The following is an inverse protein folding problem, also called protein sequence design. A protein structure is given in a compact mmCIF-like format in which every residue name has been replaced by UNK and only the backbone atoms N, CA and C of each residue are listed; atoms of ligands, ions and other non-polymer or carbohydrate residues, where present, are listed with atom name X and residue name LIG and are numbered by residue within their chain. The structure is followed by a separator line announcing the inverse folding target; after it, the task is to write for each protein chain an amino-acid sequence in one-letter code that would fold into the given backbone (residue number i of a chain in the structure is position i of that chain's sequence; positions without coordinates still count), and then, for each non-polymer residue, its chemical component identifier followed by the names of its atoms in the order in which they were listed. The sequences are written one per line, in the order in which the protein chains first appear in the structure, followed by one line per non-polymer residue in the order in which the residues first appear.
data_IF_959677041632
#
_entry.id   IF_959677041632
#
_cell.length_a   1.000
_cell.length_b   1.000
_cell.length_c   1.000
_cell.angle_alpha   90.00
_cell.angle_beta   90.00
_cell.angle_gamma   90.00
#
_symmetry.space_group_name_H-M   'P 1'
#
loop_
_entity.id
_entity.type
_entity.pdbx_description
1 polymer ?
#
# COMPACT_ATOMS: atom_id res chain seq x y z
N UNK A 1 37.32 -13.48 -18.93
CA UNK A 1 38.39 -12.22 -19.09
C UNK A 1 39.73 -12.55 -18.90
N UNK A 2 40.14 -12.99 -20.16
CA UNK A 2 41.31 -13.49 -20.51
C UNK A 2 42.57 -12.29 -20.82
N UNK A 3 43.40 -12.82 -21.03
CA UNK A 3 44.56 -11.89 -21.82
C UNK A 3 44.34 -10.96 -22.98
N UNK A 4 43.54 -11.77 -24.13
CA UNK A 4 43.14 -11.24 -25.35
C UNK A 4 42.36 -9.97 -24.57
N UNK A 5 40.61 -10.46 -24.24
CA UNK A 5 39.84 -9.69 -23.73
C UNK A 5 40.20 -8.25 -23.09
N UNK A 6 41.69 -8.47 -22.25
CA UNK A 6 42.18 -7.34 -21.76
C UNK A 6 42.98 -6.36 -22.69
N UNK A 7 43.77 -6.64 -23.87
CA UNK A 7 44.37 -6.17 -24.93
C UNK A 7 43.32 -5.71 -25.76
N UNK A 8 41.94 -6.31 -25.85
CA UNK A 8 41.17 -5.92 -26.68
C UNK A 8 40.53 -4.32 -25.80
N UNK A 9 40.60 -4.22 -24.61
CA UNK A 9 40.06 -3.27 -23.77
C UNK A 9 41.07 -2.34 -23.91
N UNK A 10 42.33 -2.38 -23.85
CA UNK A 10 43.43 -1.48 -23.58
C UNK A 10 43.53 -0.53 -25.04
N UNK A 11 43.23 -1.93 -26.03
CA UNK A 11 43.10 -0.77 -27.67
C UNK A 11 42.33 -0.05 -27.76
N UNK A 12 41.16 -0.12 -27.05
CA UNK A 12 40.46 0.83 -27.27
C UNK A 12 40.49 2.35 -26.54
N UNK A 13 41.03 1.76 -24.99
CA UNK A 13 41.18 3.09 -24.66
C UNK A 13 42.86 4.03 -25.37
N UNK A 14 43.37 3.37 -25.88
CA UNK A 14 44.79 4.06 -26.68
C UNK A 14 43.99 4.66 -27.90
N UNK A 15 43.54 3.69 -28.97
CA UNK A 15 42.93 4.44 -29.83
C UNK A 15 42.16 5.69 -29.34
N UNK A 16 41.46 5.77 -28.21
CA UNK A 16 40.20 7.05 -28.00
C UNK A 16 41.52 8.09 -27.49
N UNK A 17 42.75 7.78 -26.77
CA UNK A 17 43.69 8.65 -26.53
C UNK A 17 44.75 9.31 -27.42
N UNK A 18 45.26 8.36 -28.14
CA UNK A 18 46.01 8.64 -29.25
C UNK A 18 45.33 9.37 -30.71
N UNK A 19 44.58 7.97 -30.79
CA UNK A 19 44.26 8.32 -32.36
C UNK A 19 42.95 9.18 -32.54
N UNK A 20 41.73 9.20 -31.97
CA UNK A 20 40.97 10.32 -31.66
C UNK A 20 41.36 11.96 -31.21
N UNK A 21 43.19 11.52 -30.10
CA UNK A 21 43.18 12.55 -29.35
C UNK A 21 42.40 13.19 -28.54
N UNK A 22 41.55 12.58 -27.49
CA UNK A 22 40.70 12.64 -26.74
C UNK A 22 41.16 12.37 -25.46
N UNK A 23 40.87 13.31 -24.43
CA UNK A 23 41.44 12.93 -22.98
C UNK A 23 40.65 11.93 -22.37
N UNK A 24 41.23 10.89 -21.82
CA UNK A 24 40.40 9.73 -21.09
C UNK A 24 41.37 9.64 -20.11
N UNK A 25 39.98 8.96 -19.10
CA UNK A 25 41.05 8.21 -17.73
C UNK A 25 40.49 6.56 -17.92
N UNK A 26 42.52 6.01 -17.34
CA UNK A 26 41.62 4.54 -16.91
C UNK A 26 41.98 4.30 -16.08
N UNK A 27 40.63 3.79 -15.36
CA UNK A 27 40.91 3.26 -13.88
C UNK A 27 40.63 2.26 -13.35
N UNK A 28 42.04 1.52 -12.90
CA UNK A 28 41.99 0.49 -12.59
C UNK A 28 42.46 -0.23 -10.99
N UNK A 29 41.55 -1.14 -10.65
CA UNK A 29 41.72 -1.35 -9.05
C UNK A 29 42.41 -2.30 -9.52
N UNK A 30 42.98 -3.05 -8.45
CA UNK A 30 43.68 -4.26 -8.13
C UNK A 30 42.77 -5.53 -7.62
N UNK A 31 41.47 -5.21 -7.55
CA UNK A 31 40.11 -6.98 -7.93
C UNK A 31 40.12 -6.62 -8.89
N UNK A 32 40.91 -6.32 -9.90
CA UNK A 32 40.42 -6.26 -11.98
C UNK A 32 41.43 -7.10 -11.90
N UNK A 33 42.60 -7.49 -11.43
CA UNK A 33 43.93 -8.04 -11.52
C UNK A 33 43.46 -9.50 -11.52
N UNK A 34 43.13 -10.05 -12.69
CA UNK A 34 43.36 -11.82 -12.99
C UNK A 34 44.57 -11.97 -13.58
N UNK A 35 45.53 -11.45 -13.92
CA UNK A 35 46.88 -11.76 -14.31
C UNK A 35 47.87 -10.80 -13.94
N UNK A 36 48.72 -11.50 -13.65
CA UNK A 36 50.07 -10.70 -13.50
C UNK A 36 50.52 -9.38 -15.00
N UNK A 37 50.24 -9.98 -15.65
CA UNK A 37 50.12 -10.33 -17.06
C UNK A 37 50.00 -8.52 -17.43
N UNK A 38 48.58 -8.42 -16.82
CA UNK A 38 47.84 -7.19 -17.18
C UNK A 38 48.90 -6.08 -16.27
N UNK A 39 49.26 -6.05 -15.43
CA UNK A 39 50.12 -5.05 -14.40
C UNK A 39 51.28 -4.89 -15.71
N UNK A 40 52.18 -5.81 -16.03
CA UNK A 40 53.01 -5.92 -17.09
C UNK A 40 52.54 -4.62 -18.47
N UNK A 41 51.13 -5.02 -18.76
CA UNK A 41 50.90 -4.55 -19.70
C UNK A 41 50.87 -2.23 -19.62
N UNK A 42 50.18 -2.49 -17.86
CA UNK A 42 50.17 -0.91 -17.65
C UNK A 42 51.73 -0.60 -17.55
N UNK A 43 52.67 -1.47 -17.03
CA UNK A 43 54.40 -1.43 -16.74
C UNK A 43 54.67 -0.57 -17.72
N UNK A 44 54.09 -1.11 -19.01
CA UNK A 44 54.95 -0.69 -20.49
C UNK A 44 53.80 0.42 -21.11
N UNK A 45 52.68 0.77 -20.63
CA UNK A 45 52.08 1.81 -21.19
C UNK A 45 52.27 3.04 -20.72
N UNK A 46 52.96 2.92 -19.20
CA UNK A 46 53.41 3.66 -18.08
C UNK A 46 54.70 4.68 -18.69
N UNK A 47 55.39 3.32 -18.86
CA UNK A 47 57.34 3.52 -19.28
C UNK A 47 56.94 4.08 -20.53
N UNK A 48 56.68 3.54 -21.65
CA UNK A 48 57.02 3.49 -23.42
C UNK A 48 55.51 4.65 -23.83
N UNK A 49 54.24 4.54 -23.04
CA UNK A 49 53.63 4.91 -23.52
C UNK A 49 52.75 4.13 -24.73
N UNK A 50 53.03 2.80 -24.85
CA UNK A 50 52.36 2.07 -25.50
C UNK A 50 52.89 0.65 -24.89
N UNK A 51 51.67 -0.98 -25.37
CA UNK A 51 52.40 -1.88 -25.11
C UNK A 51 52.63 -2.61 -26.52
N UNK A 52 54.20 -3.20 -26.26
CA UNK A 52 54.62 -3.96 -27.56
C UNK A 52 53.78 -5.05 -28.16
N UNK A 53 53.57 -5.41 -29.21
CA UNK A 53 52.80 -6.28 -29.85
C UNK A 53 51.49 -6.40 -29.48
N UNK A 54 51.05 -5.04 -29.13
CA UNK A 54 49.45 -5.32 -28.90
C UNK A 54 48.41 -4.80 -29.85
N UNK A 55 49.16 -4.39 -30.92
CA UNK A 55 47.97 -3.98 -32.41
C UNK A 55 48.97 -4.89 -33.47
N UNK A 56 47.38 -5.89 -34.22
CA UNK A 56 47.84 -6.36 -35.31
C UNK A 56 48.68 -5.68 -36.67
N UNK A 57 48.90 -5.91 -37.21
CA UNK A 57 49.72 -5.33 -38.85
C UNK A 57 48.08 -4.31 -39.32
N UNK A 58 47.66 -4.71 -39.50
CA UNK A 58 46.06 -4.34 -39.93
C UNK A 58 46.01 -2.99 -39.19
N UNK A 59 45.23 -3.35 -37.81
CA UNK A 59 45.19 -2.27 -36.98
C UNK A 59 45.64 -1.29 -37.02
N UNK A 60 47.20 -2.18 -37.02
CA UNK A 60 47.92 -0.48 -36.55
C UNK A 60 47.83 0.33 -37.79
N UNK A 61 48.06 -0.45 -38.97
CA UNK A 61 47.61 0.54 -40.28
C UNK A 61 46.79 1.58 -39.97
N UNK A 62 45.87 0.94 -39.91
CA UNK A 62 44.67 1.70 -39.40
C UNK A 62 44.72 3.09 -38.80
N UNK A 63 45.28 3.04 -37.39
CA UNK A 63 46.00 4.02 -36.38
C UNK A 63 46.75 5.30 -37.07
N UNK A 64 47.90 4.50 -37.99
CA UNK A 64 48.47 5.24 -38.52
C UNK A 64 48.10 6.26 -39.73
N UNK A 65 46.99 5.68 -40.27
CA UNK A 65 46.09 6.36 -41.18
C UNK A 65 45.40 7.64 -40.72
N UNK A 66 44.78 7.19 -39.47
CA UNK A 66 43.94 8.25 -38.76
C UNK A 66 45.15 9.16 -37.70
N UNK A 67 46.04 8.98 -37.58
CA UNK A 67 47.25 9.69 -37.17
C UNK A 67 47.83 11.10 -38.04
N UNK A 68 48.08 9.97 -39.40
CA UNK A 68 48.47 11.13 -40.56
C UNK A 68 46.98 12.34 -40.68
N UNK A 69 46.24 11.47 -40.89
CA UNK A 69 44.78 13.06 -40.68
C UNK A 69 44.78 14.09 -39.57
N UNK A 70 44.72 13.33 -38.95
CA UNK A 70 45.35 14.12 -37.89
C UNK A 70 46.29 15.50 -37.34
N UNK A 71 47.36 14.89 -38.06
CA UNK A 71 49.47 15.59 -37.76
C UNK A 71 48.83 16.43 -38.96
N UNK A 72 47.73 16.27 -39.64
CA UNK A 72 47.98 16.69 -41.09
C UNK A 72 47.29 18.49 -40.80
N UNK A 73 46.10 17.86 -40.27
CA UNK A 73 44.99 19.08 -39.54
C UNK A 73 45.65 20.01 -38.76
N UNK A 74 46.64 19.75 -37.50
CA UNK A 74 47.64 20.22 -37.03
C UNK A 74 48.92 21.09 -37.64
N UNK A 75 48.72 20.77 -39.19
CA UNK A 75 49.85 21.54 -39.69
C UNK A 75 51.15 20.67 -39.63
N UNK A 76 51.07 19.73 -38.96
CA UNK A 76 52.63 18.40 -39.25
C UNK A 76 52.43 17.77 -40.23
N UNK A 77 53.62 17.79 -41.06
CA UNK A 77 53.72 16.14 -42.34
C UNK A 77 54.64 15.75 -42.00
N UNK A 78 53.74 14.54 -41.60
CA UNK A 78 54.46 13.13 -41.05
C UNK A 78 54.45 12.34 -42.02
N UNK A 79 55.39 11.29 -42.56
CA UNK A 79 55.59 10.62 -43.85
C UNK A 79 56.05 9.42 -43.98
N UNK A 80 56.95 9.36 -42.51
CA UNK A 80 57.23 8.05 -41.64
C UNK A 80 56.24 7.37 -41.28
N UNK A 81 56.23 5.70 -41.26
CA UNK A 81 55.51 4.77 -40.49
C UNK A 81 55.83 5.37 -39.19
N UNK A 82 57.33 5.63 -38.69
CA UNK A 82 57.61 5.66 -37.42
C UNK A 82 57.33 7.28 -37.12
N UNK A 83 57.48 7.78 -37.99
CA UNK A 83 57.32 9.52 -37.24
C UNK A 83 55.65 9.40 -36.73
N UNK A 84 55.02 8.78 -37.48
CA UNK A 84 53.38 8.82 -37.20
C UNK A 84 52.86 8.25 -36.06
N UNK A 85 53.81 6.39 -35.78
CA UNK A 85 53.52 5.79 -34.63
C UNK A 85 54.35 6.97 -33.63
N UNK A 86 54.94 7.53 -33.65
CA UNK A 86 55.78 8.39 -32.10
C UNK A 86 54.79 9.40 -32.16
N UNK A 87 54.07 10.31 -33.01
CA UNK A 87 52.74 10.94 -33.11
C UNK A 87 51.63 10.41 -32.01
N UNK A 88 51.38 9.04 -32.80
CA UNK A 88 50.30 8.20 -32.01
C UNK A 88 50.61 8.00 -30.13
N UNK A 89 51.35 7.71 -30.32
CA UNK A 89 52.46 7.44 -28.61
C UNK A 89 52.57 8.76 -28.01
N UNK A 90 52.84 9.80 -28.53
CA UNK A 90 52.79 11.21 -27.96
C UNK A 90 51.55 11.59 -27.71
N UNK A 91 50.42 11.75 -28.27
CA UNK A 91 49.44 11.61 -28.28
C UNK A 91 48.53 10.84 -27.21
N UNK A 92 48.74 9.67 -27.16
CA UNK A 92 48.16 8.86 -26.49
C UNK A 92 48.88 9.09 -24.87
N UNK A 93 49.94 9.94 -24.56
CA UNK A 93 50.83 10.35 -22.89
C UNK A 93 50.10 11.74 -22.81
N UNK A 94 49.73 12.20 -23.60
CA UNK A 94 49.16 13.78 -23.57
C UNK A 94 47.72 13.27 -23.07
N UNK A 95 47.17 12.80 -23.45
CA UNK A 95 45.51 12.56 -23.40
C UNK A 95 45.11 11.35 -22.13
N UNK A 96 45.67 10.25 -22.17
CA UNK A 96 46.02 9.09 -21.65
C UNK A 96 46.10 9.07 -19.83
N UNK A 97 45.24 9.27 -18.86
CA UNK A 97 45.63 9.14 -17.21
C UNK A 97 45.47 7.88 -16.82
N UNK A 98 46.08 7.86 -16.09
CA UNK A 98 46.13 5.94 -15.83
C UNK A 98 46.03 6.29 -14.09
N UNK A 99 44.58 5.44 -13.28
CA UNK A 99 44.40 5.83 -12.29
C UNK A 99 44.50 4.31 -11.56
N UNK A 100 45.49 4.09 -10.93
CA UNK A 100 45.42 2.73 -10.41
C UNK A 100 45.17 2.90 -8.81
N UNK A 101 44.21 1.72 -8.24
CA UNK A 101 43.60 1.53 -7.17
C UNK A 101 43.96 0.88 -6.51
N UNK A 102 45.00 0.76 -5.84
CA UNK A 102 45.98 -0.79 -5.61
C UNK A 102 45.46 -1.35 -3.56
N UNK A 103 44.98 -1.66 -2.87
CA UNK A 103 45.50 -1.87 -1.54
C UNK A 103 46.66 -2.26 -0.84
N UNK A 104 47.42 -1.25 -0.35
CA UNK A 104 48.42 -1.77 0.65
C UNK A 104 48.12 -3.24 1.43
N UNK A 105 47.09 -3.70 1.86
CA UNK A 105 46.76 -5.07 2.25
C UNK A 105 47.62 -6.01 2.02
N UNK A 106 47.79 -6.85 2.78
CA UNK A 106 48.55 -7.83 1.90
C UNK A 106 50.05 -7.80 1.43
N UNK A 107 51.05 -8.79 1.16
CA UNK A 107 52.49 -8.96 -0.11
C UNK A 107 52.20 -8.72 -1.27
N UNK A 108 51.04 -9.10 -1.73
CA UNK A 108 51.10 -8.48 -3.48
C UNK A 108 51.31 -7.67 -3.88
N UNK A 109 50.56 -6.32 -3.52
CA UNK A 109 51.16 -5.09 -3.50
C UNK A 109 52.75 -4.61 -3.63
N UNK A 110 53.17 -5.05 -2.61
CA UNK A 110 54.79 -4.99 -2.83
C UNK A 110 55.56 -5.87 -3.38
N UNK A 111 55.05 -6.62 -4.02
CA UNK A 111 55.46 -7.50 -5.18
C UNK A 111 55.49 -7.32 -6.12
N UNK A 112 54.18 -6.45 -6.27
CA UNK A 112 54.02 -5.94 -7.69
C UNK A 112 54.46 -4.61 -7.71
N UNK A 113 55.31 -3.62 -7.22
CA UNK A 113 56.05 -2.81 -6.75
C UNK A 113 57.66 -2.89 -6.90
N UNK A 114 57.72 -3.98 -6.36
CA UNK A 114 59.29 -4.79 -6.84
C UNK A 114 59.64 -5.20 -8.61
N UNK A 115 58.30 -5.87 -9.09
CA UNK A 115 58.23 -6.32 -10.51
C UNK A 115 58.22 -5.22 -12.04
N UNK A 116 57.57 -4.04 -11.31
CA UNK A 116 57.04 -2.84 -12.26
C UNK A 116 56.91 -1.66 -11.29
N UNK A 117 58.42 -1.18 -11.68
CA UNK A 117 58.75 0.01 -10.94
C UNK A 117 58.10 1.62 -11.40
N UNK A 118 57.61 1.13 -12.72
CA UNK A 118 56.95 2.35 -13.49
C UNK A 118 55.45 2.73 -12.66
N UNK A 119 55.36 1.69 -11.47
CA UNK A 119 53.99 2.52 -10.74
C UNK A 119 54.58 3.10 -10.03
N UNK A 120 55.40 3.26 -9.58
CA UNK A 120 56.41 3.96 -8.78
C UNK A 120 56.75 5.51 -9.20
N UNK A 121 57.33 5.02 -10.38
CA UNK A 121 58.10 6.17 -10.91
C UNK A 121 57.80 6.67 -11.74
N UNK A 122 56.56 6.42 -12.21
CA UNK A 122 55.84 7.20 -13.56
C UNK A 122 54.61 7.73 -12.70
N UNK A 123 53.75 7.41 -12.13
CA UNK A 123 52.57 7.91 -10.93
C UNK A 123 53.01 8.81 -9.76
N UNK A 124 52.34 9.60 -9.76
CA UNK A 124 52.28 10.46 -8.24
C UNK A 124 51.23 9.21 -7.30
N UNK A 125 52.28 8.89 -5.98
CA UNK A 125 51.59 8.20 -5.20
C UNK A 125 50.67 9.24 -4.29
N UNK A 126 49.22 9.05 -4.24
CA UNK A 126 48.64 9.13 -2.91
C UNK A 126 48.03 8.27 -2.20
N UNK A 127 48.54 8.49 -0.92
CA UNK A 127 48.43 7.85 0.28
C UNK A 127 47.28 7.68 1.16
N UNK A 128 46.10 7.23 0.54
CA UNK A 128 44.93 7.00 1.80
C UNK A 128 45.46 6.37 3.07
N UNK A 129 45.43 7.05 3.88
CA UNK A 129 45.52 6.38 5.51
C UNK A 129 43.77 6.17 5.70
N UNK A 130 44.14 5.19 7.08
CA UNK A 130 43.17 4.99 8.01
C UNK A 130 42.13 6.29 8.52
N UNK A 131 41.31 6.41 8.38
CA UNK A 131 40.22 7.74 9.17
C UNK A 131 40.62 7.93 10.18
N UNK A 132 41.51 9.23 10.33
CA UNK A 132 41.37 10.05 11.90
C UNK A 132 39.95 10.53 12.84
N UNK A 133 40.35 10.49 13.81
CA UNK A 133 38.83 10.73 14.65
C UNK A 133 37.48 12.23 14.01
N UNK A 134 38.50 12.46 13.37
CA UNK A 134 37.65 14.38 13.44
C UNK A 134 36.53 13.63 11.71
N UNK A 135 37.86 12.80 10.46
CA UNK A 135 37.33 12.15 9.79
C UNK A 135 35.99 11.13 10.58
N UNK A 136 36.39 10.29 11.15
CA UNK A 136 34.95 9.12 11.44
C UNK A 136 33.88 10.55 12.37
N UNK A 137 33.99 11.42 13.17
CA UNK A 137 32.92 12.12 14.12
C UNK A 137 32.26 12.47 12.71
N UNK A 138 32.83 13.05 11.30
CA UNK A 138 31.81 14.14 10.49
C UNK A 138 31.48 13.02 9.15
N UNK A 139 31.73 12.00 9.10
CA UNK A 139 31.05 10.84 9.01
C UNK A 139 29.63 10.52 9.88
N UNK A 140 29.94 10.42 11.23
CA UNK A 140 28.70 9.50 11.68
C UNK A 140 28.24 10.66 11.70
N UNK A 141 28.31 12.28 11.93
CA UNK A 141 27.59 13.46 11.97
C UNK A 141 26.14 13.18 10.64
N UNK A 142 27.50 13.25 9.45
CA UNK A 142 26.41 13.08 8.10
C UNK A 142 25.38 12.07 8.25
N UNK A 143 25.76 11.08 8.65
CA UNK A 143 24.64 9.80 8.66
C UNK A 143 23.33 10.10 9.19
N UNK A 144 24.23 10.77 10.82
CA UNK A 144 22.78 10.98 11.85
C UNK A 144 22.06 12.14 11.93
N UNK A 145 21.96 13.01 10.77
CA UNK A 145 21.30 14.34 10.02
C UNK A 145 20.49 13.95 10.43
N UNK A 146 19.54 13.22 9.47
CA UNK A 146 18.62 13.33 8.84
C UNK A 146 17.53 11.75 10.12
N UNK A 147 17.89 11.04 11.14
CA UNK A 147 17.66 10.50 12.26
C UNK A 147 17.04 12.09 13.10
N UNK A 148 16.29 11.24 13.66
CA UNK A 148 14.96 12.03 14.67
C UNK A 148 15.35 11.60 16.03
N UNK A 149 16.76 12.66 16.34
CA UNK A 149 17.42 12.42 17.79
C UNK A 149 18.05 13.70 18.13
N UNK A 150 18.07 13.93 19.18
CA UNK A 150 18.23 14.86 20.35
C UNK A 150 19.77 15.14 19.89
N UNK A 151 20.10 16.98 19.64
CA UNK A 151 20.92 17.20 19.25
C UNK A 151 22.20 16.60 20.44
N UNK A 152 22.18 16.71 21.60
CA UNK A 152 22.87 16.52 22.46
C UNK A 152 22.95 14.49 22.73
N UNK A 153 22.15 13.91 22.76
CA UNK A 153 22.02 12.20 22.09
C UNK A 153 23.05 12.09 21.09
N UNK A 154 22.59 12.89 19.71
CA UNK A 154 23.35 12.38 18.56
C UNK A 154 24.79 12.86 18.54
N UNK A 155 25.31 13.99 19.62
CA UNK A 155 26.73 13.81 20.09
C UNK A 155 27.57 12.67 20.29
N UNK A 156 26.59 12.26 21.40
CA UNK A 156 26.73 10.85 22.42
C UNK A 156 27.20 9.70 21.24
N UNK A 157 26.09 9.45 20.59
CA UNK A 157 25.98 8.31 19.76
C UNK A 157 27.48 8.56 18.52
N UNK A 158 28.12 9.97 18.28
CA UNK A 158 28.68 9.54 17.19
C UNK A 158 29.75 9.56 18.14
N UNK A 159 30.18 9.91 19.14
CA UNK A 159 31.35 9.68 20.30
C UNK A 159 31.71 8.02 20.40
N UNK A 160 30.50 7.35 20.40
CA UNK A 160 30.45 5.68 21.26
C UNK A 160 30.64 5.03 19.37
N UNK A 161 30.33 6.02 18.22
CA UNK A 161 30.75 4.78 16.88
C UNK A 161 32.14 5.01 16.58
N UNK A 162 32.57 6.14 16.83
CA UNK A 162 33.98 6.25 16.84
C UNK A 162 34.50 5.30 17.96
N UNK A 163 34.42 5.02 19.00
CA UNK A 163 35.18 4.37 20.28
C UNK A 163 34.84 2.94 19.86
N UNK A 164 34.00 2.38 19.55
CA UNK A 164 33.66 1.18 18.93
C UNK A 164 35.02 1.17 17.87
N UNK A 165 34.46 1.61 16.43
CA UNK A 165 35.49 1.28 15.86
C UNK A 165 36.82 1.32 16.06
N UNK A 166 37.58 2.37 16.76
CA UNK A 166 38.58 2.54 17.25
C UNK A 166 39.10 1.05 18.33
N UNK A 167 38.25 1.10 18.99
CA UNK A 167 38.29 -0.45 19.91
C UNK A 167 38.43 -1.99 19.35
N UNK A 168 38.18 -1.94 18.05
CA UNK A 168 37.86 -2.91 17.17
C UNK A 168 39.19 -3.04 16.48
N UNK A 169 39.47 -1.98 15.76
CA UNK A 169 40.82 -1.92 15.41
C UNK A 169 42.00 -2.61 16.15
N UNK A 170 42.11 -1.95 17.58
CA UNK A 170 43.03 -2.34 18.41
C UNK A 170 42.79 -3.89 18.97
N UNK A 171 41.78 -4.65 18.96
CA UNK A 171 41.10 -5.88 19.62
C UNK A 171 41.60 -6.79 18.01
N UNK A 172 41.89 -6.45 17.06
CA UNK A 172 41.74 -6.79 15.54
C UNK A 172 43.28 -7.09 15.61
N UNK A 173 44.14 -6.05 15.82
CA UNK A 173 45.63 -5.94 16.01
C UNK A 173 46.22 -7.03 16.98
N UNK A 174 45.45 -7.23 18.21
CA UNK A 174 45.84 -8.16 19.30
C UNK A 174 45.32 -9.49 19.40
N UNK A 175 44.17 -9.69 18.57
CA UNK A 175 43.70 -11.22 17.56
C UNK A 175 44.46 -11.62 16.63
N UNK A 176 45.23 -10.71 15.98
CA UNK A 176 46.58 -11.21 14.68
C UNK A 176 47.58 -11.92 15.63
N UNK A 177 47.61 -10.72 16.47
CA UNK A 177 49.14 -11.68 17.58
C UNK A 177 49.08 -13.26 17.88
N UNK A 178 47.53 -13.04 19.08
CA UNK A 178 47.32 -13.90 19.44
C UNK A 178 46.95 -15.51 19.32
N UNK A 179 46.44 -15.44 18.44
CA UNK A 179 45.64 -16.26 16.90
C UNK A 179 45.95 -16.64 15.78
N UNK A 180 46.99 -15.67 15.09
CA UNK A 180 47.23 -15.60 13.72
C UNK A 180 46.77 -15.75 12.94
N UNK A 181 45.46 -15.00 12.83
CA UNK A 181 44.55 -14.83 12.10
C UNK A 181 44.31 -13.10 11.97
N UNK A 182 44.33 -12.46 11.10
CA UNK A 182 44.03 -11.24 10.57
C UNK A 182 42.53 -10.81 10.47
N UNK A 183 42.01 -10.51 10.88
CA UNK A 183 40.87 -9.37 10.75
C UNK A 183 41.15 -8.13 9.87
N UNK A 184 40.81 -7.56 8.73
CA UNK A 184 40.83 -6.65 8.74
C UNK A 184 39.32 -5.47 8.66
N UNK A 185 39.91 -4.41 9.54
CA UNK A 185 38.80 -3.47 9.71
C UNK A 185 39.03 -2.32 8.86
N UNK A 186 38.06 -2.14 7.90
CA UNK A 186 37.81 -0.99 7.29
C UNK A 186 36.67 0.44 7.27
N UNK A 187 37.04 1.41 6.48
CA UNK A 187 35.86 2.38 6.32
C UNK A 187 34.30 2.05 6.29
N UNK A 188 34.62 1.07 5.61
CA UNK A 188 33.02 -0.02 4.91
C UNK A 188 32.58 -0.44 5.94
N UNK A 189 33.32 -1.34 6.95
CA UNK A 189 32.79 -1.50 8.53
C UNK A 189 32.01 -0.66 9.06
N UNK A 190 32.78 0.72 9.54
CA UNK A 190 32.21 1.90 10.45
C UNK A 190 31.13 2.35 9.36
N UNK A 191 30.61 2.39 8.54
CA UNK A 191 29.33 2.55 7.56
C UNK A 191 28.38 1.96 7.82
N UNK A 192 28.92 0.76 8.24
CA UNK A 192 27.50 -0.75 8.03
C UNK A 192 27.51 -0.56 9.59
N UNK A 193 28.74 -0.22 10.55
CA UNK A 193 27.80 -0.59 11.92
C UNK A 193 26.98 0.77 12.27
N UNK A 194 27.45 2.25 11.32
CA UNK A 194 26.22 3.24 11.83
C UNK A 194 24.81 3.00 10.76
N UNK A 195 25.01 2.49 9.79
CA UNK A 195 23.68 1.49 8.72
C UNK A 195 23.17 1.18 9.57
N UNK A 196 23.49 -0.10 10.20
CA UNK A 196 22.66 -1.01 11.29
C UNK A 196 22.30 -0.48 12.52
N UNK A 197 22.71 0.86 13.16
CA UNK A 197 22.22 0.84 14.00
C UNK A 197 20.90 1.89 13.28
N UNK A 198 21.15 3.23 12.81
CA UNK A 198 19.90 3.84 11.83
C UNK A 198 19.07 3.00 11.67
N UNK A 199 19.03 1.80 11.07
CA UNK A 199 18.14 0.94 10.93
C UNK A 199 17.29 0.21 11.92
N UNK A 200 18.27 -0.11 13.22
CA UNK A 200 17.57 -0.88 13.94
C UNK A 200 16.93 0.19 14.83
N UNK A 201 17.77 0.85 15.28
CA UNK A 201 16.54 2.28 15.79
C UNK A 201 15.24 2.64 15.21
N UNK A 202 15.34 2.96 13.92
CA UNK A 202 13.84 2.86 13.10
C UNK A 202 12.77 1.73 13.06
N UNK A 203 13.87 0.33 12.96
CA UNK A 203 12.81 -0.69 13.41
C UNK A 203 12.03 -0.83 14.82
N UNK A 204 13.07 -0.75 15.75
CA UNK A 204 12.45 -0.39 17.24
C UNK A 204 11.09 0.54 17.78
N UNK A 205 11.82 1.84 17.05
CA UNK A 205 10.80 2.88 17.32
C UNK A 205 9.53 2.56 16.64
N UNK A 206 9.43 2.08 15.35
CA UNK A 206 7.94 1.57 14.55
C UNK A 206 7.28 0.57 15.80
N UNK A 207 7.97 -0.51 16.44
CA UNK A 207 7.70 -1.51 17.00
C UNK A 207 6.67 -0.84 18.21
N UNK A 208 7.69 0.21 19.20
CA UNK A 208 7.19 0.60 20.34
C UNK A 208 6.45 1.52 20.08
N UNK A 209 6.28 2.29 18.60
CA UNK A 209 5.55 3.85 18.18
C UNK A 209 3.98 2.65 18.17
N UNK A 210 4.03 1.57 17.32
CA UNK A 210 2.90 0.84 17.26
C UNK A 210 1.97 0.38 18.29
N UNK A 211 2.89 -0.43 18.99
CA UNK A 211 2.33 -1.03 20.72
C UNK A 211 1.51 0.09 21.69
N UNK A 212 2.50 1.52 21.59
CA UNK A 212 2.07 2.46 21.98
C UNK A 212 0.43 3.06 21.60
N UNK A 213 0.47 2.93 20.14
CA UNK A 213 -0.93 3.68 19.75
C UNK A 213 -2.13 2.46 19.98
N UNK A 214 -1.52 1.09 20.03
CA UNK A 214 -2.43 0.10 20.01
C UNK A 214 -3.28 0.55 21.41
N UNK A 215 -2.10 0.83 22.63
CA UNK A 215 -3.13 0.79 23.49
C UNK A 215 -3.76 2.21 24.15
N UNK A 216 -3.03 3.37 23.46
CA UNK A 216 -3.69 4.35 23.43
C UNK A 216 -5.27 4.35 22.81
N UNK A 217 -5.32 3.57 21.95
CA UNK A 217 -6.78 3.44 21.02
C UNK A 217 -7.55 2.52 21.62
N UNK A 218 -6.91 1.85 22.77
CA UNK A 218 -7.94 0.79 23.38
C UNK A 218 -8.40 1.13 24.96
N UNK A 219 -7.54 2.22 25.33
CA UNK A 219 -7.64 3.10 26.30
C UNK A 219 -9.06 4.14 26.19
N UNK A 220 -8.99 4.64 24.52
CA UNK A 220 -10.10 5.46 24.58
C UNK A 220 -10.88 5.22 24.18
N UNK A 221 -11.13 3.40 23.47
CA UNK A 221 -12.28 2.85 23.30
C UNK A 221 -12.79 2.17 25.11
N UNK A 222 -12.06 2.15 25.32
CA UNK A 222 -12.53 1.85 27.26
C UNK A 222 -13.36 2.78 28.10
N UNK A 223 -12.68 4.36 27.73
CA UNK A 223 -13.20 5.36 28.14
C UNK A 223 -14.60 5.74 27.47
N UNK A 224 -15.19 5.39 26.26
CA UNK A 224 -16.26 5.83 25.38
C UNK A 224 -17.07 4.93 25.90
N UNK A 225 -16.51 3.03 26.20
CA UNK A 225 -17.85 2.84 26.40
C UNK A 225 -18.09 2.61 27.89
N UNK A 226 -16.83 2.97 28.93
CA UNK A 226 -17.29 3.48 30.08
C UNK A 226 -18.73 4.62 30.48
N UNK A 227 -18.44 5.87 29.35
CA UNK A 227 -19.64 6.97 29.49
C UNK A 227 -20.58 6.37 28.95
N UNK A 228 -20.85 5.52 27.63
CA UNK A 228 -21.93 4.94 27.40
C UNK A 228 -22.81 3.88 28.45
N UNK A 229 -21.80 3.00 29.07
CA UNK A 229 -22.53 2.55 30.48
C UNK A 229 -23.38 3.47 31.23
N UNK A 230 -22.46 4.61 31.81
CA UNK A 230 -23.43 5.50 32.53
C UNK A 230 -24.23 5.93 32.44
N UNK A 231 -24.51 6.48 31.03
CA UNK A 231 -25.46 7.06 29.88
C UNK A 231 -26.62 5.65 30.08
N UNK A 232 -26.86 4.44 30.13
CA UNK A 232 -27.24 3.51 29.89
C UNK A 232 -27.92 3.47 31.71
N UNK A 233 -26.82 3.08 32.69
CA UNK A 233 -27.39 3.25 34.11
C UNK A 233 -28.87 4.16 34.10
N UNK A 234 -28.19 5.73 33.95
CA UNK A 234 -29.03 6.73 34.10
C UNK A 234 -30.64 6.76 33.59
N UNK A 235 -30.45 6.09 32.15
CA UNK A 235 -31.81 5.49 31.49
C UNK A 235 -32.39 4.59 32.02
N UNK A 236 -32.09 3.70 32.69
CA UNK A 236 -32.43 2.33 33.61
C UNK A 236 -33.10 2.79 34.49
N UNK A 237 -32.30 3.57 35.72
CA UNK A 237 -33.09 3.97 37.06
C UNK A 237 -34.33 4.60 36.93
N UNK A 238 -34.25 5.63 35.37
CA UNK A 238 -35.56 6.75 35.17
C UNK A 238 -36.29 6.29 34.81
N UNK A 239 -35.96 5.04 33.83
CA UNK A 239 -37.64 4.31 33.21
C UNK A 239 -37.67 3.55 34.21
N UNK A 240 -37.10 2.87 35.60
CA UNK A 240 -37.95 2.17 37.21
C UNK A 240 -39.17 2.75 37.34
N UNK A 241 -39.45 3.70 37.82
CA UNK A 241 -40.57 4.08 38.57
C UNK A 241 -41.45 4.10 37.38
N UNK A 242 -41.63 4.79 36.17
CA UNK A 242 -42.34 4.48 35.19
C UNK A 242 -43.10 3.30 34.54
N UNK A 243 -42.14 2.35 34.80
CA UNK A 243 -42.39 1.13 34.90
C UNK A 243 -43.44 0.52 35.45
N UNK A 244 -43.46 0.63 37.39
CA UNK A 244 -43.70 0.85 38.31
C UNK A 244 -44.90 0.83 38.18
N UNK A 245 -45.46 2.45 38.11
CA UNK A 245 -46.34 3.16 37.40
C UNK A 245 -47.63 2.50 36.44
N UNK A 246 -46.64 2.46 35.42
CA UNK A 246 -47.24 1.95 33.98
C UNK A 246 -47.98 0.16 34.51
N UNK A 247 -47.08 -0.63 34.94
CA UNK A 247 -47.67 -2.00 35.63
C UNK A 247 -48.84 -1.77 36.57
N UNK A 248 -48.95 -0.96 37.59
CA UNK A 248 -50.18 -0.38 38.15
C UNK A 248 -51.40 -0.21 37.71
N UNK A 249 -51.42 0.77 36.96
CA UNK A 249 -52.29 1.55 36.12
C UNK A 249 -52.99 0.28 35.15
N UNK A 250 -52.02 -0.23 34.37
CA UNK A 250 -52.20 -1.76 33.65
C UNK A 250 -53.16 -2.26 34.25
N UNK A 251 -52.72 -2.99 35.69
CA UNK A 251 -53.45 -4.02 36.40
C UNK A 251 -54.53 -3.86 36.62
N UNK A 252 -54.83 -2.42 37.15
CA UNK A 252 -56.10 -1.81 37.40
C UNK A 252 -56.85 -1.73 36.54
N UNK A 253 -56.80 -1.32 35.16
CA UNK A 253 -57.88 -1.25 33.94
C UNK A 253 -57.73 -2.54 33.56
N UNK A 254 -57.28 -3.78 33.78
CA UNK A 254 -57.19 -5.13 33.71
C UNK A 254 -58.41 -5.69 34.56
N UNK A 255 -58.38 -5.50 35.74
CA UNK A 255 -59.53 -5.17 36.98
C UNK A 255 -61.23 -4.48 36.90
N UNK A 256 -61.09 -3.73 35.80
CA UNK A 256 -61.87 -2.94 35.51
C UNK A 256 -62.76 -3.08 34.53
N UNK A 257 -61.73 -3.99 33.43
CA UNK A 257 -62.81 -4.06 32.19
C UNK A 257 -62.78 -5.77 32.88
N UNK A 258 -62.31 -6.43 33.41
CA UNK A 258 -62.82 -7.21 33.89
C UNK A 258 -64.27 -7.82 34.59
N UNK A 259 -64.47 -6.59 35.57
CA UNK A 259 -65.77 -6.34 36.01
C UNK A 259 -66.79 -6.04 34.91
N UNK A 260 -66.59 -4.96 34.11
CA UNK A 260 -67.42 -4.23 33.30
C UNK A 260 -67.91 -5.12 32.67
N UNK A 261 -66.79 -6.44 32.17
CA UNK A 261 -67.65 -7.66 31.23
C UNK A 261 -68.13 -8.25 32.32
N UNK A 262 -68.25 -8.89 33.47
CA UNK A 262 -69.03 -9.45 33.97
C UNK A 262 -70.39 -8.92 34.34
N UNK A 263 -70.59 -7.59 34.74
CA UNK A 263 -71.26 -6.72 35.22
C UNK A 263 -72.10 -6.09 34.03
N UNK A 264 -71.79 -5.69 33.07
CA UNK A 264 -72.39 -4.89 32.01
C UNK A 264 -72.94 -5.93 30.69
N UNK A 265 -71.12 -6.53 30.11
CA UNK A 265 -71.38 -7.01 29.11
C UNK A 265 -72.37 -8.68 28.88
N UNK A 266 -72.29 -9.35 30.07
CA UNK A 266 -72.63 -10.65 30.25
C UNK A 266 -74.22 -10.23 30.25
N UNK A 267 -74.66 -9.60 30.91
CA UNK A 267 -76.55 -9.49 31.34
C UNK A 267 -77.05 -8.59 29.99
N UNK A 268 -76.09 -7.47 29.70
CA UNK A 268 -76.41 -7.20 27.97
C UNK A 268 -76.52 -7.88 27.45
N UNK A 269 -75.32 -8.94 27.35
CA UNK A 269 -76.11 -9.76 26.22
C UNK A 269 -76.85 -10.79 26.20
N UNK A 270 -77.19 -11.09 27.63
CA UNK A 270 -78.69 -12.37 28.01
C UNK A 270 -79.60 -11.13 27.24
N UNK A 271 -80.03 -9.83 27.69
CA UNK A 271 -80.92 -9.17 27.75
C UNK A 271 -80.81 -9.30 25.37
N UNK A 272 -80.42 -9.18 25.12
CA UNK A 272 -80.15 -9.04 24.13
C UNK A 272 -80.12 -10.04 23.00
N UNK A 273 -80.05 -11.50 23.28
CA UNK A 273 -80.19 -12.47 22.95
C UNK A 273 -81.69 -13.22 23.12
N UNK A 274 -82.20 -12.50 24.10
CA UNK A 274 -83.68 -12.51 24.91
C UNK A 274 -84.35 -11.73 23.64
N UNK A 275 -84.35 -10.21 23.46
CA UNK A 275 -85.24 -9.67 22.97
C UNK A 275 -84.41 -10.01 20.70
N UNK A 276 -83.67 -10.80 20.59
CA UNK A 276 -83.01 -11.25 19.64
C UNK A 276 -84.00 -12.26 19.29
N UNK A 277 -84.54 -13.68 20.13
CA UNK A 277 -85.75 -14.49 20.12
C UNK A 277 -86.50 -14.10 19.71
N UNK A 278 -87.16 -12.40 20.91
CA UNK A 278 -88.66 -12.67 20.22
C UNK A 278 -88.76 -12.02 19.26
N UNK A 279 -87.84 -10.92 18.94
CA UNK A 279 -88.15 -10.35 17.65
C UNK A 279 -87.87 -11.44 16.40
N UNK A 280 -87.56 -12.25 16.49
CA UNK A 280 -86.99 -13.37 15.61
C UNK A 280 -89.05 -14.55 15.73
N UNK A 281 -89.15 -14.51 16.51
CA UNK A 281 -90.38 -15.19 16.41
C UNK A 281 -91.82 -13.70 16.19
N UNK A 282 -91.82 -13.23 16.78
CA UNK A 282 -92.42 -12.08 15.98
C UNK A 282 -92.59 -11.65 14.34
N UNK A 283 -91.42 -12.02 13.73
CA UNK A 283 -90.93 -11.41 12.53
C UNK A 283 -91.71 -13.12 11.98
N UNK A 284 -91.83 -13.82 12.42
CA UNK A 284 -91.94 -15.21 11.78
C UNK A 284 -93.82 -15.47 11.86
N UNK A 285 -94.04 -14.70 13.08
CA UNK A 285 -95.61 -14.60 13.24
C UNK A 285 -96.21 -13.46 11.79
N UNK A 286 -95.32 -12.38 11.35
CA UNK A 286 -96.07 -11.56 10.91
C UNK A 286 -95.82 -12.13 9.33
N UNK A 287 -94.53 -12.87 9.48
CA UNK A 287 -94.22 -13.25 7.90
C UNK A 287 -95.61 -14.68 7.87
N UNK A 288 -95.89 -15.58 8.41
CA UNK A 288 -97.10 -16.31 8.21
C UNK A 288 -98.45 -15.42 7.91
N UNK A 289 -99.11 -14.58 8.78
CA UNK A 289 -100.16 -13.81 8.42
C UNK A 289 -99.68 -13.30 6.96
N UNK A 290 -98.64 -12.47 6.45
CA UNK A 290 -98.44 -11.99 4.95
C UNK A 290 -98.98 -13.52 4.15
N UNK A 291 -98.56 -14.13 4.29
CA UNK A 291 -98.53 -15.43 3.47
C UNK A 291 -99.65 -15.60 3.19
N UNK A 292 -100.76 -15.95 4.60
CA UNK A 292 -102.14 -16.21 4.27
C UNK A 292 -103.03 -15.59 3.94
N UNK A 293 -102.52 -14.01 3.87
CA UNK A 293 -103.10 -12.80 3.40
C UNK A 293 -103.03 -12.62 1.80
N UNK A 294 -101.34 -12.77 1.49
CA UNK A 294 -101.55 -12.88 -0.40
C UNK A 294 -102.19 -14.30 -0.61
N UNK A 295 -102.02 -15.27 -0.01
CA UNK A 295 -102.98 -16.55 -0.85
C UNK A 295 -104.52 -15.81 -1.25
N UNK A 296 -105.05 -15.98 0.11
CA UNK A 296 -106.78 -15.39 0.02
C UNK A 296 -106.75 -14.33 -0.91
N UNK A 297 -105.71 -13.50 -1.13
CA UNK A 297 -105.86 -12.10 -1.96
C UNK A 297 -105.71 -13.07 -3.89
N UNK A 298 -104.93 -14.24 -3.64
CA UNK A 298 -104.49 -14.51 -4.97
C UNK A 298 -105.56 -15.65 -5.43
N UNK A 299 -106.71 -16.09 -4.62
CA UNK A 299 -107.73 -16.60 -4.84
C UNK A 299 -109.13 -15.53 -5.51
N UNK A 300 -108.89 -14.63 -4.45
CA UNK A 300 -110.31 -13.48 -5.14
C UNK A 300 -109.93 -12.97 -6.17
N UNK A 301 -108.34 -12.02 -6.57
CA UNK A 301 -108.20 -11.39 -7.84
C UNK A 301 -109.05 -11.93 -9.00
N UNK A 302 -109.00 -13.34 -9.64
CA UNK A 302 -108.85 -14.13 -10.89
C UNK A 302 -110.83 -13.77 -10.52
N UNK A 303 -111.35 -13.92 -9.21
CA UNK A 303 -113.01 -13.61 -8.95
C UNK A 303 -113.27 -12.71 -9.34
N UNK A 304 -112.67 -11.37 -8.99
CA UNK A 304 -113.22 -10.37 -9.27
C UNK A 304 -112.81 -9.81 -10.75
N UNK A 305 -111.61 -10.09 -11.31
CA UNK A 305 -111.55 -9.68 -12.36
C UNK A 305 -112.71 -10.37 -13.85
N UNK A 306 -112.74 -11.53 -13.44
CA UNK A 306 -114.15 -12.25 -13.94
C UNK A 306 -114.96 -11.25 -13.99
N UNK A 307 -115.81 -10.79 -12.37
CA UNK A 307 -116.92 -10.82 -12.41
C UNK A 307 -116.78 -8.87 -13.22
N UNK A 308 -115.62 -8.37 -13.09
CA UNK A 308 -115.46 -6.99 -13.59
C UNK A 308 -115.39 -7.19 -15.24
N UNK A 309 -114.80 -8.38 -15.85
CA UNK A 309 -115.40 -8.66 -17.32
C UNK A 309 -117.01 -9.38 -17.63
N UNK A 310 -117.29 -9.91 -17.27
CA UNK A 310 -118.92 -9.72 -17.40
C UNK A 310 -119.61 -8.46 -16.83
N UNK A 311 -119.05 -7.87 -16.29
CA UNK A 311 -120.05 -6.47 -16.32
C UNK A 311 -119.60 -5.81 -17.34
N UNK A 312 -118.17 -5.83 -17.97
CA UNK A 312 -117.94 -4.85 -19.16
C UNK A 312 -118.73 -5.37 -20.59
N UNK A 313 -118.79 -6.75 -20.57
CA UNK A 313 -119.76 -7.46 -21.63
C UNK A 313 -121.10 -6.98 -21.89
N UNK A 314 -121.95 -6.03 -21.11
CA UNK A 314 -123.13 -5.47 -20.67
C UNK A 314 -123.34 -4.76 -21.59
N UNK A 315 -124.10 -4.28 -22.93
CA UNK A 315 -124.76 -3.75 -23.75
C UNK A 315 -125.48 -3.00 -23.23
N UNK A 316 -125.71 -1.33 -23.18
CA UNK A 316 -126.30 -0.13 -22.56
C UNK A 316 -128.03 -0.70 -23.61
N UNK A 317 -128.38 -1.16 -24.38
CA UNK A 317 -129.40 -1.64 -25.51
C UNK A 317 -130.23 -2.56 -24.54
N UNK A 318 -129.09 -3.86 -23.74
CA UNK A 318 -129.53 -4.66 -22.79
C UNK A 318 -130.11 -4.05 -21.44
N UNK A 319 -129.19 -3.26 -20.93
CA UNK A 319 -129.93 -2.62 -20.00
C UNK A 319 -131.49 -1.69 -20.09
N UNK A 320 -131.75 -1.44 -21.26
CA UNK A 320 -132.83 -0.68 -21.82
C UNK A 320 -133.71 -1.51 -21.88
N UNK A 321 -133.53 -2.82 -22.03
CA UNK A 321 -134.44 -3.76 -22.69
C UNK A 321 -134.98 -3.84 -20.80
N UNK A 322 -134.06 -4.26 -20.40
CA UNK A 322 -134.52 -4.98 -19.01
C UNK A 322 -135.40 -3.92 -18.34
N UNK A 323 -134.82 -2.52 -17.90
CA UNK A 323 -136.16 -1.49 -17.49
C UNK A 323 -137.21 -1.26 -17.90
N UNK A 324 -137.42 -1.66 -19.31
CA UNK A 324 -138.74 -1.49 -19.85
C UNK A 324 -139.56 -2.59 -19.86
N UNK A 325 -139.23 -3.69 -18.63
CA UNK A 325 -140.10 -4.62 -18.12
C UNK A 325 -140.70 -4.46 -16.87
N UNK A 326 -142.33 -4.19 -16.78
CA UNK A 326 -143.00 -4.15 -15.09
C UNK A 326 -143.18 -5.37 -14.43
N UNK A 327 -142.13 -6.33 -14.28
CA UNK A 327 -141.73 -7.25 -14.07
C UNK A 327 -140.36 -8.12 -14.32
N UNK A 328 -139.18 -7.06 -13.80
CA UNK A 328 -138.40 -7.49 -13.79
C UNK A 328 -138.03 -8.94 -13.81
#
# INVERSE_FOLDING_TARGET
YTQAEWREDLKKVVRHAGGDGKPCVFLFSDTQIKLESFVEDINNLLNSGEVPNMFPYDERAAVLEQCRVAAKKEGLELESAVELWNYFVDRTRDNLHVMLCFSPIGSAFRERLRQFPSLVNCCTVDWFSEWPDDALEAVALKFLKDVDIEAEQRTHIMAMCKTFHQNVRDLSAQYAKDAGRVNYVTPTSYLELITAFTTLLASKRNEVMSAKTRYEVGLEKLRFTEQQVVVMQDELTALKPTLIKTVAETEALLATVAKEKTEVVEPKKAVVDADVKKAEAAAAAANAIKTECEEGLAEAIPILNSAIAALDTIKAADIKLVQSFKNP
#
